data_IF_547827090775
#
_entry.id   IF_547827090775
#
_cell.length_a   1.000
_cell.length_b   1.000
_cell.length_c   1.000
_cell.angle_alpha   90.00
_cell.angle_beta   90.00
_cell.angle_gamma   90.00
#
_symmetry.space_group_name_H-M   'P 1'
#
loop_
_entity.id
_entity.type
_entity.pdbx_description
1 polymer ?
2 non-polymer ?
3 non-polymer ?
4 water ?
#
# COMPACT_ATOMS: atom_id res chain seq x y z
N UNK A 16 -14.08 4.24 39.06
CA UNK A 16 -14.61 4.97 37.92
C UNK A 16 -13.96 4.59 36.61
N UNK A 17 -12.61 4.67 36.56
CA UNK A 17 -11.83 4.24 35.38
C UNK A 17 -10.37 3.95 35.74
N UNK A 18 -9.73 3.17 34.87
CA UNK A 18 -8.31 2.84 34.96
C UNK A 18 -7.74 2.44 33.61
N UNK A 19 -6.42 2.18 33.49
CA UNK A 19 -5.88 1.70 32.21
C UNK A 19 -6.46 0.33 31.83
N UNK A 20 -7.11 0.24 30.66
CA UNK A 20 -7.53 -1.06 30.13
C UNK A 20 -6.31 -1.84 29.64
N UNK A 21 -6.36 -3.18 29.75
CA UNK A 21 -5.36 -4.08 29.18
C UNK A 21 -6.08 -4.91 28.13
N UNK A 22 -5.34 -5.61 27.26
CA UNK A 22 -5.95 -6.50 26.27
C UNK A 22 -5.27 -7.90 26.24
N UNK A 23 -4.03 -7.97 25.72
CA UNK A 23 -3.26 -9.21 25.67
C UNK A 23 -1.89 -8.85 26.23
N UNK A 24 -1.92 -8.38 27.48
CA UNK A 24 -0.74 -7.89 28.19
C UNK A 24 -0.62 -6.38 28.19
N UNK A 25 -0.81 -5.76 27.03
CA UNK A 25 -0.51 -4.33 26.81
C UNK A 25 -1.44 -3.38 27.53
N UNK A 26 -0.90 -2.28 28.10
CA UNK A 26 -1.75 -1.16 28.51
C UNK A 26 -2.33 -0.51 27.23
N UNK A 27 -3.64 -0.32 27.19
CA UNK A 27 -4.31 0.46 26.15
C UNK A 27 -4.82 1.72 26.78
N UNK A 28 -3.97 2.73 26.76
CA UNK A 28 -4.07 3.96 27.53
C UNK A 28 -4.79 5.01 26.67
N UNK A 29 -6.03 4.66 26.28
CA UNK A 29 -6.77 5.42 25.25
C UNK A 29 -7.88 6.25 25.82
N UNK A 30 -8.35 5.93 27.02
CA UNK A 30 -9.49 6.58 27.64
C UNK A 30 -9.26 8.05 27.92
N UNK A 31 -10.29 8.77 28.35
CA UNK A 31 -11.65 8.30 28.67
C UNK A 31 -12.57 8.14 27.43
N UNK A 32 -12.16 8.73 26.30
CA UNK A 32 -13.01 8.75 25.10
C UNK A 32 -13.26 7.38 24.52
N UNK A 33 -12.30 6.47 24.66
CA UNK A 33 -12.34 5.18 23.97
C UNK A 33 -12.33 4.07 24.98
N UNK A 34 -13.41 3.28 25.02
CA UNK A 34 -13.62 2.24 26.04
C UNK A 34 -14.04 0.94 25.39
N UNK A 35 -14.22 -0.11 26.19
CA UNK A 35 -14.82 -1.36 25.76
C UNK A 35 -14.01 -1.93 24.58
N UNK A 36 -12.77 -2.30 24.87
CA UNK A 36 -11.79 -2.70 23.88
C UNK A 36 -11.87 -4.20 23.61
N UNK A 37 -11.75 -4.59 22.31
CA UNK A 37 -11.59 -6.00 21.92
C UNK A 37 -10.37 -6.13 21.03
N UNK A 38 -9.56 -7.14 21.29
CA UNK A 38 -8.40 -7.46 20.48
C UNK A 38 -8.83 -7.70 19.01
N UNK A 39 -8.04 -7.19 18.05
CA UNK A 39 -8.17 -7.46 16.63
C UNK A 39 -6.92 -8.20 16.16
N UNK A 40 -5.75 -7.65 16.41
CA UNK A 40 -4.52 -8.23 15.90
C UNK A 40 -3.25 -7.51 16.31
N UNK A 41 -2.15 -7.93 15.70
CA UNK A 41 -0.83 -7.56 16.16
C UNK A 41 0.17 -7.76 15.02
N UNK A 42 1.27 -7.03 15.06
CA UNK A 42 2.33 -7.16 14.09
C UNK A 42 3.53 -6.33 14.49
N UNK A 43 4.44 -6.07 13.54
CA UNK A 43 5.68 -5.32 13.82
C UNK A 43 5.37 -3.88 14.21
N UNK A 44 4.34 -3.29 13.57
CA UNK A 44 3.77 -1.99 13.94
C UNK A 44 3.36 -1.89 15.42
N UNK A 45 2.85 -2.98 16.03
CA UNK A 45 2.31 -2.95 17.40
C UNK A 45 1.06 -3.78 17.53
N UNK A 46 -0.01 -3.22 18.13
CA UNK A 46 -1.25 -3.95 18.43
C UNK A 46 -2.46 -3.11 18.07
N UNK A 47 -3.56 -3.78 17.64
CA UNK A 47 -4.77 -3.09 17.24
C UNK A 47 -5.99 -3.69 17.96
N UNK A 48 -6.96 -2.82 18.26
CA UNK A 48 -8.18 -3.16 18.96
C UNK A 48 -9.29 -2.41 18.34
N UNK A 49 -10.54 -2.90 18.50
CA UNK A 49 -11.70 -2.04 18.36
C UNK A 49 -11.97 -1.42 19.72
N UNK A 50 -12.58 -0.24 19.72
CA UNK A 50 -12.90 0.51 20.93
C UNK A 50 -14.17 1.23 20.64
N UNK A 51 -15.01 1.41 21.65
CA UNK A 51 -16.19 2.24 21.53
C UNK A 51 -15.74 3.70 21.68
N UNK A 52 -15.96 4.52 20.63
CA UNK A 52 -15.70 5.97 20.69
C UNK A 52 -16.91 6.63 21.38
N UNK A 53 -16.70 7.22 22.56
CA UNK A 53 -17.80 7.80 23.35
C UNK A 53 -18.29 9.18 22.85
N UNK A 54 -17.55 9.86 21.94
CA UNK A 54 -17.93 11.17 21.37
C UNK A 54 -18.70 10.99 20.05
N UNK A 55 -18.34 9.98 19.22
CA UNK A 55 -19.02 9.72 17.94
C UNK A 55 -19.93 8.49 18.01
N UNK A 56 -19.92 7.74 19.12
CA UNK A 56 -20.85 6.63 19.37
C UNK A 56 -20.75 5.52 18.31
N UNK A 57 -19.50 5.18 17.94
CA UNK A 57 -19.20 4.12 16.98
C UNK A 57 -18.00 3.36 17.47
N UNK A 58 -17.86 2.12 17.05
CA UNK A 58 -16.61 1.45 17.29
C UNK A 58 -15.60 1.92 16.23
N UNK A 59 -14.34 2.05 16.64
CA UNK A 59 -13.22 2.55 15.84
C UNK A 59 -12.09 1.60 15.98
N UNK A 60 -11.14 1.62 15.04
CA UNK A 60 -9.93 0.86 15.16
C UNK A 60 -8.94 1.74 15.93
N UNK A 61 -8.17 1.15 16.86
CA UNK A 61 -7.08 1.87 17.52
C UNK A 61 -5.84 1.00 17.46
N UNK A 62 -4.75 1.52 16.85
CA UNK A 62 -3.45 0.87 16.85
C UNK A 62 -2.50 1.62 17.75
N UNK A 63 -1.92 0.89 18.74
CA UNK A 63 -0.88 1.31 19.65
C UNK A 63 0.47 1.02 19.00
N UNK A 64 1.20 2.10 18.72
CA UNK A 64 2.54 2.05 18.14
C UNK A 64 3.50 2.50 19.24
N UNK A 65 4.64 1.81 19.31
CA UNK A 65 5.71 1.95 20.30
C UNK A 65 7.03 1.90 19.54
N UNK A 66 7.32 2.95 18.78
CA UNK A 66 8.43 2.89 17.80
C UNK A 66 9.73 3.57 18.15
N UNK A 67 9.84 4.13 19.34
CA UNK A 67 10.87 5.12 19.57
C UNK A 67 12.24 4.48 19.80
N UNK A 68 12.33 3.14 20.02
CA UNK A 68 13.62 2.41 20.14
C UNK A 68 14.22 1.98 18.79
N UNK A 69 13.51 2.05 17.66
CA UNK A 69 14.26 1.96 16.41
C UNK A 69 13.78 2.89 15.32
N UNK A 70 14.78 3.47 14.62
CA UNK A 70 14.55 4.63 13.73
C UNK A 70 13.74 4.31 12.50
N UNK A 71 13.68 3.03 12.07
CA UNK A 71 12.86 2.62 10.93
C UNK A 71 11.41 2.56 11.35
N UNK A 72 11.10 2.14 12.59
CA UNK A 72 9.72 2.15 13.07
C UNK A 72 9.25 3.60 13.15
N UNK A 73 10.18 4.51 13.54
CA UNK A 73 9.90 5.95 13.67
C UNK A 73 9.60 6.55 12.29
N UNK A 74 10.32 6.11 11.27
CA UNK A 74 10.14 6.54 9.85
C UNK A 74 8.82 6.13 9.30
N UNK A 75 8.47 4.86 9.50
CA UNK A 75 7.20 4.36 9.03
C UNK A 75 6.06 5.06 9.77
N UNK A 76 6.24 5.28 11.11
CA UNK A 76 5.22 5.98 11.90
C UNK A 76 4.97 7.41 11.40
N UNK A 77 6.04 8.15 11.14
CA UNK A 77 5.90 9.55 10.73
C UNK A 77 5.36 9.69 9.28
N UNK A 78 5.77 8.85 8.38
CA UNK A 78 5.24 8.86 7.01
C UNK A 78 3.74 8.64 7.05
N UNK A 79 3.34 7.58 7.77
CA UNK A 79 1.93 7.20 7.95
C UNK A 79 1.13 8.40 8.46
N UNK A 80 1.60 9.02 9.56
CA UNK A 80 0.90 10.14 10.19
C UNK A 80 0.87 11.35 9.28
N UNK A 81 2.01 11.78 8.79
CA UNK A 81 2.04 13.00 7.95
C UNK A 81 1.20 12.82 6.66
N UNK A 82 1.36 11.70 5.95
CA UNK A 82 0.62 11.48 4.72
C UNK A 82 -0.90 11.42 4.96
N UNK A 83 -1.32 10.63 5.94
CA UNK A 83 -2.74 10.37 6.14
C UNK A 83 -3.44 11.57 6.75
N UNK A 84 -2.77 12.38 7.54
CA UNK A 84 -3.36 13.64 7.97
C UNK A 84 -3.51 14.65 6.80
N UNK A 85 -2.66 14.59 5.80
CA UNK A 85 -2.76 15.49 4.66
C UNK A 85 -3.86 14.99 3.75
N UNK A 86 -3.97 13.68 3.57
CA UNK A 86 -4.91 13.15 2.59
C UNK A 86 -6.29 13.11 3.12
N UNK A 87 -7.27 13.34 2.23
CA UNK A 87 -8.68 13.19 2.51
C UNK A 87 -9.37 12.59 1.27
N UNK A 88 -9.74 11.31 1.31
CA UNK A 88 -10.34 10.67 0.16
C UNK A 88 -11.13 9.46 0.63
N UNK A 89 -12.26 9.14 -0.03
CA UNK A 89 -13.15 8.06 0.42
C UNK A 89 -12.49 6.68 0.36
N UNK A 90 -11.50 6.46 -0.53
CA UNK A 90 -10.82 5.19 -0.71
C UNK A 90 -9.45 5.16 -0.06
N UNK A 91 -9.20 6.06 0.90
CA UNK A 91 -7.97 6.10 1.64
C UNK A 91 -8.34 6.19 3.14
N UNK A 92 -7.73 5.35 3.99
CA UNK A 92 -8.11 5.36 5.42
C UNK A 92 -7.66 6.73 6.01
N UNK A 93 -8.44 7.27 6.89
CA UNK A 93 -8.05 8.52 7.48
C UNK A 93 -7.42 8.24 8.83
N UNK A 94 -6.99 9.30 9.48
CA UNK A 94 -6.74 9.27 10.92
C UNK A 94 -7.78 10.17 11.55
N UNK A 95 -8.57 9.61 12.45
CA UNK A 95 -9.61 10.30 13.17
C UNK A 95 -9.09 10.99 14.38
N UNK A 96 -8.14 10.40 15.06
CA UNK A 96 -7.60 10.95 16.29
C UNK A 96 -6.21 10.32 16.54
N UNK A 97 -5.37 10.99 17.35
CA UNK A 97 -4.10 10.44 17.80
C UNK A 97 -4.01 10.72 19.29
N UNK A 98 -3.67 9.69 20.09
CA UNK A 98 -3.54 9.80 21.55
C UNK A 98 -2.08 9.60 21.88
N UNK A 99 -1.55 10.48 22.68
CA UNK A 99 -0.22 10.31 23.24
C UNK A 99 -0.06 11.18 24.46
N UNK A 100 0.98 10.90 25.24
CA UNK A 100 1.35 11.69 26.44
C UNK A 100 1.47 13.22 26.17
N UNK A 101 1.20 14.08 27.20
CA UNK A 101 1.30 15.54 26.99
C UNK A 101 2.71 16.10 26.73
N UNK A 102 3.78 15.36 27.09
CA UNK A 102 5.18 15.78 26.88
C UNK A 102 5.98 14.73 26.13
N UNK A 103 7.10 15.14 25.49
CA UNK A 103 8.01 14.24 24.76
C UNK A 103 8.60 13.18 25.71
N UNK A 104 8.95 13.64 26.91
CA UNK A 104 9.56 12.82 27.96
C UNK A 104 8.60 11.66 28.30
N UNK A 105 7.30 11.98 28.51
CA UNK A 105 6.28 10.98 28.87
C UNK A 105 5.75 10.18 27.70
N UNK A 106 6.07 10.56 26.45
CA UNK A 106 5.54 9.89 25.28
C UNK A 106 6.40 8.66 24.96
N UNK A 107 5.90 7.47 25.32
CA UNK A 107 6.48 6.16 24.94
C UNK A 107 5.63 5.47 23.85
N UNK A 108 4.31 5.80 23.76
CA UNK A 108 3.41 5.21 22.76
C UNK A 108 2.63 6.28 21.97
N UNK A 109 2.11 5.86 20.82
CA UNK A 109 1.18 6.65 20.00
C UNK A 109 0.03 5.74 19.66
N UNK A 110 -1.19 6.15 19.96
CA UNK A 110 -2.38 5.45 19.54
C UNK A 110 -3.00 6.23 18.40
N UNK A 111 -3.17 5.58 17.24
CA UNK A 111 -3.77 6.18 16.05
C UNK A 111 -5.12 5.58 15.93
N UNK A 112 -6.14 6.45 15.96
CA UNK A 112 -7.52 6.03 15.86
C UNK A 112 -7.93 6.14 14.41
N UNK A 113 -8.55 5.08 13.86
CA UNK A 113 -9.03 5.04 12.48
C UNK A 113 -10.39 4.44 12.41
N UNK A 114 -11.11 4.68 11.27
CA UNK A 114 -12.42 4.06 11.07
C UNK A 114 -12.28 2.55 11.14
N UNK A 115 -13.16 1.86 11.86
CA UNK A 115 -13.11 0.40 11.89
C UNK A 115 -13.69 -0.18 10.61
N UNK A 116 -12.96 -1.13 10.04
CA UNK A 116 -13.36 -1.80 8.79
C UNK A 116 -13.54 -3.29 9.11
N UNK A 117 -14.49 -3.97 8.43
CA UNK A 117 -14.88 -5.34 8.81
C UNK A 117 -13.76 -6.29 8.50
N UNK A 118 -13.11 -6.13 7.33
CA UNK A 118 -12.12 -7.07 6.87
C UNK A 118 -11.16 -6.41 5.91
N UNK A 119 -10.35 -7.24 5.27
CA UNK A 119 -9.41 -6.82 4.25
C UNK A 119 -9.43 -7.79 3.10
N UNK A 120 -8.90 -7.38 1.95
CA UNK A 120 -8.96 -8.18 0.75
C UNK A 120 -8.15 -9.46 0.87
N UNK A 121 -7.10 -9.47 1.70
CA UNK A 121 -6.37 -10.71 1.96
C UNK A 121 -7.27 -11.75 2.61
N UNK A 122 -7.97 -11.37 3.67
CA UNK A 122 -8.86 -12.29 4.38
C UNK A 122 -10.00 -12.74 3.49
N UNK A 123 -10.54 -11.81 2.71
CA UNK A 123 -11.66 -12.09 1.81
C UNK A 123 -11.26 -13.06 0.74
N UNK A 124 -10.07 -12.88 0.13
CA UNK A 124 -9.57 -13.81 -0.89
C UNK A 124 -9.25 -15.22 -0.37
N UNK A 125 -8.92 -15.39 0.91
CA UNK A 125 -8.61 -16.73 1.39
C UNK A 125 -9.92 -17.57 1.58
N UNK A 126 -11.08 -16.90 1.80
CA UNK A 126 -12.36 -17.50 2.11
C UNK A 126 -13.45 -17.38 0.99
N UNK A 127 -13.40 -16.35 0.09
CA UNK A 127 -14.55 -15.99 -0.76
C UNK A 127 -14.25 -15.94 -2.24
N UNK A 128 -15.08 -16.62 -3.05
CA UNK A 128 -15.10 -16.33 -4.52
C UNK A 128 -15.62 -14.88 -4.75
N UNK A 129 -14.93 -14.11 -5.60
CA UNK A 129 -15.38 -12.76 -5.98
C UNK A 129 -16.13 -12.87 -7.30
N UNK A 130 -17.38 -12.37 -7.37
CA UNK A 130 -18.02 -12.20 -8.68
C UNK A 130 -17.25 -11.18 -9.52
N UNK A 131 -17.42 -11.25 -10.84
CA UNK A 131 -16.92 -10.20 -11.72
C UNK A 131 -17.36 -8.80 -11.28
N UNK A 132 -18.59 -8.61 -10.90
CA UNK A 132 -19.03 -7.30 -10.39
C UNK A 132 -18.26 -6.81 -9.15
N UNK A 133 -17.95 -7.69 -8.21
CA UNK A 133 -17.12 -7.38 -7.04
C UNK A 133 -15.72 -7.01 -7.47
N UNK A 134 -15.13 -7.78 -8.38
CA UNK A 134 -13.74 -7.54 -8.82
C UNK A 134 -13.66 -6.18 -9.47
N UNK A 135 -14.66 -5.91 -10.33
CA UNK A 135 -14.73 -4.64 -11.03
C UNK A 135 -14.81 -3.44 -10.06
N UNK A 136 -15.68 -3.51 -9.07
CA UNK A 136 -15.87 -2.48 -8.06
C UNK A 136 -14.68 -2.27 -7.15
N UNK A 137 -14.07 -3.34 -6.69
CA UNK A 137 -12.84 -3.26 -5.89
C UNK A 137 -11.71 -2.62 -6.66
N UNK A 138 -11.47 -3.07 -7.88
CA UNK A 138 -10.47 -2.48 -8.75
C UNK A 138 -10.73 -1.02 -9.02
N UNK A 139 -11.99 -0.62 -9.32
CA UNK A 139 -12.35 0.75 -9.51
C UNK A 139 -11.89 1.55 -8.29
N UNK A 140 -12.25 1.08 -7.11
CA UNK A 140 -11.97 1.84 -5.90
C UNK A 140 -10.46 1.91 -5.60
N UNK A 141 -9.70 0.84 -5.86
CA UNK A 141 -8.25 0.86 -5.63
C UNK A 141 -7.65 1.99 -6.50
N UNK A 142 -8.06 2.00 -7.76
CA UNK A 142 -7.48 2.93 -8.73
C UNK A 142 -7.92 4.36 -8.46
N UNK A 143 -9.14 4.53 -7.98
CA UNK A 143 -9.67 5.84 -7.67
C UNK A 143 -8.88 6.42 -6.47
N UNK A 144 -8.67 5.62 -5.42
CA UNK A 144 -7.75 6.00 -4.34
C UNK A 144 -6.34 6.27 -4.83
N UNK A 145 -5.80 5.37 -5.64
CA UNK A 145 -4.43 5.53 -6.16
C UNK A 145 -4.29 6.75 -7.04
N UNK A 146 -5.36 7.17 -7.74
CA UNK A 146 -5.32 8.42 -8.55
C UNK A 146 -5.02 9.60 -7.65
N UNK A 147 -5.73 9.65 -6.54
CA UNK A 147 -5.51 10.72 -5.59
C UNK A 147 -4.07 10.65 -5.03
N UNK A 148 -3.63 9.49 -4.56
CA UNK A 148 -2.25 9.32 -4.05
C UNK A 148 -1.19 9.85 -5.05
N UNK A 149 -1.23 9.34 -6.26
CA UNK A 149 -0.32 9.72 -7.36
C UNK A 149 -0.43 11.18 -7.75
N UNK A 150 -1.64 11.78 -7.65
CA UNK A 150 -1.82 13.24 -7.91
C UNK A 150 -1.10 14.08 -6.87
N UNK A 151 -0.82 13.54 -5.64
CA UNK A 151 -0.06 14.25 -4.63
C UNK A 151 1.44 13.98 -4.77
N UNK A 152 1.85 13.36 -5.92
CA UNK A 152 3.20 12.91 -6.20
C UNK A 152 3.77 11.96 -5.10
N UNK A 153 2.88 11.15 -4.51
CA UNK A 153 3.24 10.15 -3.53
C UNK A 153 3.11 8.75 -4.16
N UNK A 154 3.99 7.82 -3.76
CA UNK A 154 3.93 6.41 -4.13
C UNK A 154 3.63 5.65 -2.87
N UNK A 155 2.67 4.75 -2.90
CA UNK A 155 2.36 3.94 -1.73
C UNK A 155 3.48 2.95 -1.47
N UNK A 156 3.87 2.23 -2.50
CA UNK A 156 5.00 1.28 -2.52
C UNK A 156 4.79 -0.03 -1.74
N UNK A 157 3.64 -0.27 -1.16
CA UNK A 157 3.41 -1.58 -0.57
C UNK A 157 1.96 -2.03 -0.73
N UNK A 158 1.44 -1.91 -1.95
CA UNK A 158 0.04 -2.24 -2.21
C UNK A 158 -0.08 -3.72 -2.27
N UNK A 159 -1.01 -4.28 -1.51
CA UNK A 159 -1.24 -5.71 -1.49
C UNK A 159 -2.60 -5.92 -0.87
N UNK A 160 -3.17 -7.12 -0.99
CA UNK A 160 -4.52 -7.35 -0.45
C UNK A 160 -4.72 -7.01 1.03
N UNK A 161 -3.74 -7.30 1.91
CA UNK A 161 -3.89 -6.96 3.34
C UNK A 161 -3.89 -5.44 3.62
N UNK A 162 -3.42 -4.61 2.70
CA UNK A 162 -3.49 -3.13 2.78
C UNK A 162 -4.71 -2.54 2.12
N UNK A 163 -5.74 -3.38 1.82
CA UNK A 163 -7.00 -2.91 1.27
C UNK A 163 -8.08 -3.33 2.24
N UNK A 164 -8.57 -2.37 3.01
CA UNK A 164 -9.63 -2.59 3.99
C UNK A 164 -11.02 -2.51 3.36
N UNK A 165 -11.94 -3.35 3.83
CA UNK A 165 -13.29 -3.48 3.27
C UNK A 165 -14.28 -3.39 4.39
N UNK A 166 -15.39 -2.67 4.21
CA UNK A 166 -16.53 -2.68 5.18
C UNK A 166 -17.59 -3.66 4.72
N UNK A 167 -18.74 -3.72 5.42
CA UNK A 167 -19.75 -4.77 5.17
C UNK A 167 -20.52 -4.55 3.86
N UNK A 168 -20.38 -3.34 3.27
CA UNK A 168 -20.95 -3.03 1.97
C UNK A 168 -19.86 -2.96 0.88
N UNK A 169 -18.72 -3.60 1.11
CA UNK A 169 -17.62 -3.67 0.11
C UNK A 169 -17.00 -2.28 -0.29
N UNK A 170 -17.18 -1.24 0.56
CA UNK A 170 -16.41 -0.02 0.35
C UNK A 170 -14.99 -0.33 0.75
N UNK A 171 -14.03 0.17 -0.05
CA UNK A 171 -12.64 -0.16 0.03
C UNK A 171 -11.80 1.02 0.40
N UNK A 172 -10.81 0.84 1.28
CA UNK A 172 -9.89 1.92 1.67
C UNK A 172 -8.47 1.41 1.78
N UNK A 173 -7.57 2.13 1.12
CA UNK A 173 -6.16 1.85 1.11
C UNK A 173 -5.56 2.25 2.44
N UNK A 174 -4.78 1.36 3.07
CA UNK A 174 -4.13 1.67 4.36
C UNK A 174 -2.64 1.36 4.33
N UNK A 175 -1.90 1.71 5.40
CA UNK A 175 -0.46 1.46 5.56
C UNK A 175 0.44 2.25 4.58
N UNK A 176 0.69 3.49 4.94
CA UNK A 176 1.58 4.38 4.19
C UNK A 176 2.99 4.51 4.79
N UNK A 177 3.40 3.55 5.62
CA UNK A 177 4.73 3.59 6.23
C UNK A 177 5.88 3.42 5.27
N UNK A 178 5.65 2.85 4.08
CA UNK A 178 6.71 2.77 3.06
C UNK A 178 6.55 3.78 1.95
N UNK A 179 5.65 4.71 2.09
CA UNK A 179 5.36 5.63 1.02
C UNK A 179 6.45 6.64 0.84
N UNK A 180 6.61 7.13 -0.41
CA UNK A 180 7.67 8.08 -0.74
C UNK A 180 7.10 9.12 -1.69
N UNK A 181 7.72 10.28 -1.73
CA UNK A 181 7.49 11.24 -2.81
C UNK A 181 8.12 10.63 -4.10
N UNK A 182 7.46 10.73 -5.25
CA UNK A 182 8.04 10.12 -6.45
C UNK A 182 9.34 10.84 -6.78
N UNK A 183 10.30 10.15 -7.36
CA UNK A 183 11.58 10.74 -7.75
C UNK A 183 12.12 9.98 -8.95
N UNK A 184 11.49 10.18 -10.13
CA UNK A 184 11.91 9.43 -11.32
C UNK A 184 13.33 9.63 -11.79
N UNK A 185 13.95 10.81 -11.55
CA UNK A 185 15.31 11.07 -12.02
C UNK A 185 16.36 10.32 -11.19
N UNK A 186 16.00 9.80 -9.98
CA UNK A 186 16.92 9.02 -9.12
C UNK A 186 16.42 7.58 -8.98
N UNK A 187 15.68 7.08 -9.94
CA UNK A 187 15.11 5.74 -9.85
C UNK A 187 16.17 4.62 -10.18
N UNK A 188 17.25 4.94 -10.88
CA UNK A 188 18.11 3.88 -11.38
C UNK A 188 19.03 3.34 -10.28
N UNK A 189 19.27 2.03 -10.32
CA UNK A 189 20.25 1.36 -9.46
C UNK A 189 20.82 0.16 -10.21
N UNK A 190 21.74 -0.54 -9.58
CA UNK A 190 22.30 -1.78 -10.11
C UNK A 190 21.41 -3.00 -9.93
N UNK A 191 21.91 -4.11 -10.45
CA UNK A 191 21.26 -5.41 -10.47
C UNK A 191 21.24 -6.01 -9.06
N UNK A 192 20.09 -6.54 -8.65
CA UNK A 192 19.87 -7.20 -7.35
C UNK A 192 20.05 -6.24 -6.13
N UNK A 193 19.55 -4.99 -6.24
CA UNK A 193 19.60 -4.03 -5.14
C UNK A 193 18.53 -4.43 -4.16
N UNK A 194 18.84 -4.49 -2.86
CA UNK A 194 17.90 -5.02 -1.85
C UNK A 194 16.67 -4.10 -1.78
N UNK A 195 15.50 -4.61 -1.40
CA UNK A 195 14.27 -3.82 -1.40
C UNK A 195 13.40 -4.20 -0.20
N UNK A 196 12.58 -3.26 0.32
CA UNK A 196 11.85 -3.46 1.60
C UNK A 196 10.39 -4.00 1.43
N UNK A 197 9.68 -3.47 0.45
CA UNK A 197 8.28 -3.78 0.22
C UNK A 197 8.02 -5.24 -0.19
N UNK A 198 6.77 -5.67 -0.13
CA UNK A 198 6.40 -7.08 -0.12
C UNK A 198 6.68 -7.78 -1.44
N UNK A 199 7.41 -8.93 -1.38
CA UNK A 199 8.01 -9.58 -2.55
C UNK A 199 7.06 -9.86 -3.69
N UNK A 200 5.89 -10.44 -3.42
CA UNK A 200 5.00 -10.98 -4.45
C UNK A 200 4.38 -9.87 -5.32
N UNK A 201 4.40 -8.64 -4.82
CA UNK A 201 3.80 -7.49 -5.48
C UNK A 201 4.87 -6.55 -6.06
N UNK A 202 6.17 -6.94 -6.04
CA UNK A 202 7.31 -6.17 -6.64
C UNK A 202 7.43 -6.28 -8.14
N UNK A 203 7.47 -5.13 -8.83
CA UNK A 203 7.60 -5.01 -10.28
C UNK A 203 8.92 -5.63 -10.70
N UNK A 204 9.00 -6.18 -11.93
CA UNK A 204 10.24 -6.85 -12.35
C UNK A 204 11.46 -5.96 -12.26
N UNK A 205 11.31 -4.65 -12.57
CA UNK A 205 12.43 -3.68 -12.58
C UNK A 205 13.11 -3.47 -11.24
N UNK A 206 12.41 -3.72 -10.10
CA UNK A 206 13.04 -3.64 -8.75
C UNK A 206 14.27 -4.56 -8.67
N UNK A 207 14.14 -5.73 -9.27
CA UNK A 207 15.20 -6.72 -9.23
C UNK A 207 16.31 -6.49 -10.27
N UNK A 208 16.05 -5.61 -11.26
CA UNK A 208 16.94 -5.31 -12.38
C UNK A 208 17.64 -3.96 -12.29
N UNK A 209 16.87 -2.83 -12.14
CA UNK A 209 17.49 -1.51 -12.22
C UNK A 209 16.70 -0.36 -11.57
N UNK A 210 15.74 -0.64 -10.68
CA UNK A 210 14.85 0.38 -10.13
C UNK A 210 14.87 0.39 -8.62
N UNK A 211 14.99 1.58 -8.03
CA UNK A 211 14.80 1.81 -6.58
C UNK A 211 13.30 1.90 -6.15
N UNK A 212 12.37 1.73 -7.08
CA UNK A 212 10.96 1.89 -6.79
C UNK A 212 10.48 3.29 -6.49
N UNK A 213 11.03 4.29 -7.21
CA UNK A 213 10.75 5.72 -7.06
C UNK A 213 9.82 6.32 -8.12
N UNK A 214 9.11 5.49 -8.92
CA UNK A 214 8.19 5.96 -9.95
C UNK A 214 6.78 5.32 -9.71
N UNK A 215 5.76 6.02 -10.19
CA UNK A 215 4.33 5.66 -10.10
C UNK A 215 4.02 4.31 -10.68
N UNK A 216 4.77 3.91 -11.71
CA UNK A 216 4.62 2.59 -12.33
C UNK A 216 4.83 1.41 -11.36
N UNK A 217 5.51 1.58 -10.22
CA UNK A 217 5.69 0.47 -9.28
C UNK A 217 4.35 0.09 -8.58
N UNK A 218 3.52 1.10 -8.31
CA UNK A 218 2.21 0.87 -7.74
C UNK A 218 1.25 0.24 -8.71
N UNK A 219 1.33 0.62 -9.97
CA UNK A 219 0.47 0.03 -10.98
C UNK A 219 0.76 -1.44 -11.09
N UNK A 220 2.05 -1.83 -11.02
CA UNK A 220 2.40 -3.28 -11.06
C UNK A 220 1.71 -4.00 -9.93
N UNK A 221 1.80 -3.49 -8.73
CA UNK A 221 1.18 -4.14 -7.58
C UNK A 221 -0.30 -4.28 -7.77
N UNK A 222 -0.97 -3.23 -8.23
CA UNK A 222 -2.41 -3.30 -8.55
C UNK A 222 -2.74 -4.41 -9.57
N UNK A 223 -1.93 -4.50 -10.64
CA UNK A 223 -1.94 -5.61 -11.58
C UNK A 223 -1.94 -6.95 -10.88
N UNK A 224 -1.00 -7.15 -9.93
CA UNK A 224 -0.88 -8.40 -9.17
C UNK A 224 -2.16 -8.68 -8.36
N UNK A 225 -2.70 -7.63 -7.77
CA UNK A 225 -3.91 -7.71 -6.97
C UNK A 225 -5.10 -8.09 -7.81
N UNK A 226 -5.23 -7.50 -9.00
CA UNK A 226 -6.27 -7.90 -9.95
C UNK A 226 -6.15 -9.36 -10.34
N UNK A 227 -4.98 -9.82 -10.67
CA UNK A 227 -4.81 -11.28 -10.95
C UNK A 227 -5.21 -12.14 -9.78
N UNK A 228 -4.88 -11.70 -8.56
CA UNK A 228 -5.23 -12.47 -7.37
C UNK A 228 -6.73 -12.47 -7.09
N UNK A 229 -7.42 -11.32 -7.39
CA UNK A 229 -8.87 -11.28 -7.35
C UNK A 229 -9.54 -12.27 -8.32
N UNK A 230 -8.96 -12.47 -9.49
CA UNK A 230 -9.50 -13.37 -10.48
C UNK A 230 -9.39 -14.88 -10.10
N UNK A 231 -8.45 -15.28 -9.28
CA UNK A 231 -8.25 -16.71 -9.00
C UNK A 231 -8.10 -17.07 -7.53
N UNK A 232 -8.10 -16.08 -6.60
CA UNK A 232 -7.88 -16.31 -5.16
C UNK A 232 -6.49 -16.89 -4.89
N UNK A 233 -5.51 -16.63 -5.75
CA UNK A 233 -4.14 -17.11 -5.52
C UNK A 233 -3.18 -16.03 -5.99
N UNK A 234 -2.07 -15.78 -5.29
CA UNK A 234 -1.11 -14.78 -5.81
C UNK A 234 -0.58 -15.22 -7.16
N UNK A 235 -0.46 -14.29 -8.08
CA UNK A 235 0.02 -14.63 -9.42
C UNK A 235 1.52 -14.94 -9.44
N UNK A 236 2.32 -14.22 -8.66
CA UNK A 236 3.80 -14.39 -8.67
C UNK A 236 4.29 -14.62 -7.22
N UNK A 237 4.02 -15.82 -6.64
CA UNK A 237 4.42 -16.07 -5.25
C UNK A 237 5.88 -16.52 -5.16
N UNK A 238 6.82 -15.66 -5.52
CA UNK A 238 8.23 -15.98 -5.40
C UNK A 238 8.63 -16.24 -3.96
N UNK A 239 9.53 -17.21 -3.74
CA UNK A 239 10.00 -17.59 -2.39
C UNK A 239 11.29 -16.90 -1.98
N UNK A 240 11.87 -16.05 -2.84
CA UNK A 240 13.08 -15.32 -2.46
C UNK A 240 13.40 -14.30 -3.53
N UNK A 241 14.34 -13.37 -3.24
CA UNK A 241 14.54 -12.18 -4.06
C UNK A 241 14.45 -12.41 -5.57
N UNK A 242 15.32 -13.25 -6.14
CA UNK A 242 15.40 -13.44 -7.60
C UNK A 242 14.37 -14.41 -8.12
N UNK A 243 13.83 -15.31 -7.27
CA UNK A 243 12.73 -16.21 -7.68
C UNK A 243 11.51 -15.39 -8.13
N UNK A 244 11.29 -14.21 -7.53
CA UNK A 244 10.22 -13.25 -7.88
C UNK A 244 10.27 -12.87 -9.36
N UNK A 245 11.45 -12.49 -9.87
CA UNK A 245 11.64 -12.17 -11.29
C UNK A 245 11.34 -13.38 -12.18
N UNK A 246 11.73 -14.57 -11.77
CA UNK A 246 11.56 -15.75 -12.60
C UNK A 246 10.07 -16.21 -12.63
N UNK A 247 9.31 -15.97 -11.55
CA UNK A 247 7.87 -16.15 -11.61
C UNK A 247 7.26 -15.17 -12.66
N UNK A 248 7.71 -13.95 -12.69
CA UNK A 248 7.19 -12.91 -13.60
C UNK A 248 7.47 -13.30 -15.01
N UNK A 249 8.69 -13.66 -15.29
CA UNK A 249 9.06 -14.05 -16.65
C UNK A 249 8.46 -15.37 -17.08
N UNK A 250 8.18 -16.25 -16.13
CA UNK A 250 7.46 -17.49 -16.43
C UNK A 250 6.11 -17.26 -17.07
N UNK A 251 5.43 -16.14 -16.71
CA UNK A 251 4.10 -15.82 -17.31
C UNK A 251 4.22 -14.83 -18.46
N UNK A 252 4.98 -13.73 -18.26
CA UNK A 252 5.11 -12.70 -19.30
C UNK A 252 5.92 -13.18 -20.48
N UNK A 253 6.84 -14.09 -20.21
CA UNK A 253 7.81 -14.59 -21.17
C UNK A 253 9.02 -13.69 -21.27
N UNK A 254 9.99 -14.08 -22.12
CA UNK A 254 11.21 -13.30 -22.29
C UNK A 254 10.92 -11.87 -22.72
N UNK A 255 11.61 -10.86 -22.15
CA UNK A 255 11.48 -9.51 -22.72
C UNK A 255 11.96 -9.38 -24.17
N UNK A 256 11.26 -8.53 -24.89
CA UNK A 256 11.57 -8.16 -26.25
C UNK A 256 12.89 -7.43 -26.28
N UNK A 257 13.48 -7.37 -27.46
CA UNK A 257 14.76 -6.69 -27.66
C UNK A 257 14.62 -5.22 -27.23
N UNK A 258 13.48 -4.59 -27.56
CA UNK A 258 13.22 -3.19 -27.21
C UNK A 258 13.22 -3.02 -25.71
N UNK A 259 12.49 -3.89 -24.99
CA UNK A 259 12.50 -3.82 -23.51
C UNK A 259 13.84 -4.13 -22.90
N UNK A 260 14.59 -5.05 -23.49
CA UNK A 260 15.97 -5.34 -23.05
C UNK A 260 16.86 -4.15 -23.25
N UNK A 261 16.79 -3.47 -24.40
CA UNK A 261 17.65 -2.30 -24.72
C UNK A 261 17.44 -1.11 -23.77
N UNK A 262 16.27 -1.02 -23.11
CA UNK A 262 16.04 0.01 -22.10
C UNK A 262 16.80 -0.30 -20.78
N UNK A 263 17.29 -1.54 -20.59
CA UNK A 263 18.07 -1.89 -19.39
C UNK A 263 19.53 -1.76 -19.75
N UNK A 264 20.11 -0.62 -19.42
CA UNK A 264 21.47 -0.31 -19.84
C UNK A 264 22.48 -0.99 -18.90
N UNK A 265 22.13 -1.14 -17.60
CA UNK A 265 22.95 -1.91 -16.66
C UNK A 265 23.32 -3.30 -17.24
N UNK A 266 24.60 -3.56 -17.46
CA UNK A 266 25.06 -4.76 -18.11
C UNK A 266 24.80 -6.01 -17.34
N UNK A 267 24.98 -5.97 -16.01
CA UNK A 267 24.77 -7.13 -15.14
C UNK A 267 23.28 -7.52 -15.31
N UNK A 268 22.37 -6.56 -15.25
CA UNK A 268 20.93 -6.87 -15.37
C UNK A 268 20.59 -7.38 -16.75
N UNK A 269 21.11 -6.67 -17.78
CA UNK A 269 20.88 -7.09 -19.15
C UNK A 269 21.41 -8.47 -19.44
N UNK A 270 22.63 -8.76 -19.08
CA UNK A 270 23.19 -10.04 -19.34
C UNK A 270 22.54 -11.15 -18.54
N UNK A 271 22.01 -10.86 -17.32
CA UNK A 271 21.27 -11.88 -16.62
C UNK A 271 20.07 -12.32 -17.53
N UNK A 272 19.31 -11.35 -18.00
CA UNK A 272 18.16 -11.63 -18.84
C UNK A 272 18.51 -12.35 -20.13
N UNK A 273 19.60 -11.98 -20.74
CA UNK A 273 20.08 -12.63 -21.97
C UNK A 273 20.51 -14.04 -21.71
N UNK A 274 21.01 -14.35 -20.52
CA UNK A 274 21.48 -15.70 -20.19
C UNK A 274 20.33 -16.68 -20.06
N UNK A 275 19.07 -16.21 -19.96
CA UNK A 275 17.96 -17.12 -19.67
C UNK A 275 17.46 -17.76 -20.95
N UNK A 276 17.02 -19.03 -20.91
CA UNK A 276 16.43 -19.59 -22.15
C UNK A 276 15.16 -18.80 -22.53
N UNK A 277 14.86 -18.76 -23.83
CA UNK A 277 13.68 -18.07 -24.40
C UNK A 277 12.42 -18.68 -23.83
N UNK A 278 11.48 -17.88 -23.23
CA UNK A 278 10.18 -18.36 -22.77
C UNK A 278 9.10 -17.54 -23.48
N UNK A 279 8.07 -18.22 -23.96
CA UNK A 279 6.86 -17.61 -24.48
C UNK A 279 5.92 -17.18 -23.33
N UNK A 280 5.21 -16.11 -23.60
CA UNK A 280 4.08 -15.60 -22.83
C UNK A 280 3.01 -16.65 -22.61
N UNK A 281 2.59 -16.86 -21.37
CA UNK A 281 1.40 -17.66 -21.05
C UNK A 281 0.20 -16.70 -21.25
N UNK A 282 -0.76 -17.03 -22.12
CA UNK A 282 -1.85 -16.09 -22.38
C UNK A 282 -2.80 -15.99 -21.21
N UNK A 283 -3.23 -14.77 -20.94
CA UNK A 283 -4.06 -14.51 -19.73
C UNK A 283 -5.31 -15.36 -19.69
N UNK A 284 -5.89 -15.64 -20.84
CA UNK A 284 -7.18 -16.34 -20.93
C UNK A 284 -7.04 -17.85 -20.61
N UNK A 285 -5.80 -18.36 -20.61
CA UNK A 285 -5.46 -19.69 -20.10
C UNK A 285 -5.18 -19.72 -18.60
N UNK A 286 -4.52 -18.68 -18.05
CA UNK A 286 -4.45 -18.57 -16.59
C UNK A 286 -5.79 -18.30 -15.97
N UNK A 287 -6.69 -17.59 -16.70
CA UNK A 287 -7.93 -17.01 -16.14
C UNK A 287 -9.08 -17.31 -17.12
N UNK A 288 -9.42 -18.61 -17.30
CA UNK A 288 -10.44 -18.99 -18.30
C UNK A 288 -11.87 -18.48 -18.08
N UNK A 289 -12.22 -18.10 -16.86
CA UNK A 289 -13.56 -17.61 -16.56
C UNK A 289 -13.60 -16.08 -16.41
N UNK A 290 -12.43 -15.40 -16.57
CA UNK A 290 -12.35 -13.95 -16.39
C UNK A 290 -12.99 -13.19 -17.54
N UNK A 291 -13.57 -12.03 -17.23
CA UNK A 291 -14.09 -11.12 -18.26
C UNK A 291 -12.92 -10.70 -19.19
N UNK A 292 -13.16 -10.64 -20.49
CA UNK A 292 -12.07 -10.38 -21.42
C UNK A 292 -11.53 -8.96 -21.30
N UNK A 293 -12.44 -8.01 -20.99
CA UNK A 293 -11.98 -6.64 -20.68
C UNK A 293 -11.10 -6.58 -19.47
N UNK A 294 -11.39 -7.35 -18.43
CA UNK A 294 -10.52 -7.38 -17.23
C UNK A 294 -9.12 -7.87 -17.60
N UNK A 295 -9.02 -8.85 -18.52
CA UNK A 295 -7.70 -9.36 -18.87
C UNK A 295 -6.98 -8.42 -19.76
N UNK A 296 -7.67 -7.56 -20.51
CA UNK A 296 -6.99 -6.59 -21.34
C UNK A 296 -6.36 -5.58 -20.40
N UNK A 297 -7.12 -5.08 -19.41
CA UNK A 297 -6.56 -4.19 -18.41
C UNK A 297 -5.39 -4.81 -17.61
N UNK A 298 -5.54 -6.06 -17.14
CA UNK A 298 -4.49 -6.81 -16.48
C UNK A 298 -3.19 -6.77 -17.26
N UNK A 299 -3.30 -7.06 -18.55
CA UNK A 299 -2.16 -7.10 -19.44
C UNK A 299 -1.42 -5.77 -19.43
N UNK A 300 -2.17 -4.67 -19.50
CA UNK A 300 -1.56 -3.34 -19.61
C UNK A 300 -0.92 -2.92 -18.27
N UNK A 301 -1.43 -3.44 -17.15
CA UNK A 301 -0.86 -3.17 -15.82
C UNK A 301 0.35 -4.03 -15.56
N UNK A 302 0.33 -5.28 -16.06
CA UNK A 302 1.47 -6.18 -15.89
C UNK A 302 2.34 -6.24 -17.13
N UNK A 303 2.68 -5.03 -17.61
CA UNK A 303 3.63 -4.81 -18.65
C UNK A 303 5.05 -4.80 -18.07
N UNK A 304 5.96 -5.52 -18.72
CA UNK A 304 7.35 -5.66 -18.25
C UNK A 304 8.06 -4.27 -18.17
N UNK A 305 7.97 -3.50 -19.22
CA UNK A 305 8.64 -2.23 -19.33
C UNK A 305 7.85 -1.19 -18.58
N UNK A 306 8.37 -0.59 -17.51
CA UNK A 306 7.56 0.39 -16.77
C UNK A 306 7.15 1.65 -17.52
N UNK A 307 7.89 2.03 -18.54
CA UNK A 307 7.52 3.16 -19.42
C UNK A 307 6.28 2.89 -20.25
N UNK A 308 6.06 1.64 -20.63
CA UNK A 308 4.92 1.22 -21.43
C UNK A 308 3.71 0.81 -20.57
N UNK A 309 3.91 0.65 -19.26
CA UNK A 309 2.88 0.27 -18.34
C UNK A 309 1.83 1.37 -18.27
N UNK A 310 0.57 0.96 -18.22
CA UNK A 310 -0.54 1.92 -18.12
C UNK A 310 -0.43 2.78 -16.85
N UNK A 311 -0.86 4.06 -16.94
CA UNK A 311 -0.93 4.96 -15.79
C UNK A 311 -2.31 4.88 -15.12
N UNK A 312 -2.43 5.36 -13.88
CA UNK A 312 -3.66 5.20 -13.07
C UNK A 312 -4.85 5.77 -13.77
N UNK A 313 -4.72 6.97 -14.35
CA UNK A 313 -5.83 7.65 -14.99
C UNK A 313 -6.23 6.94 -16.25
N UNK A 314 -5.25 6.43 -17.03
CA UNK A 314 -5.60 5.57 -18.16
C UNK A 314 -6.30 4.32 -17.75
N UNK A 315 -5.93 3.70 -16.61
CA UNK A 315 -6.58 2.47 -16.14
C UNK A 315 -8.02 2.71 -15.82
N UNK A 316 -8.28 3.79 -15.12
CA UNK A 316 -9.67 4.21 -14.84
C UNK A 316 -10.56 4.40 -16.04
N UNK A 317 -9.98 4.93 -17.15
CA UNK A 317 -10.64 5.11 -18.45
C UNK A 317 -10.72 3.84 -19.30
N UNK A 318 -10.22 2.69 -18.82
CA UNK A 318 -10.27 1.44 -19.56
C UNK A 318 -11.73 0.93 -19.68
N UNK A 319 -12.12 0.37 -20.84
CA UNK A 319 -13.47 -0.20 -21.01
C UNK A 319 -13.96 -1.10 -19.87
N UNK A 320 -13.09 -1.88 -19.21
CA UNK A 320 -13.51 -2.74 -18.11
C UNK A 320 -14.25 -1.95 -17.01
N UNK A 321 -13.78 -0.69 -16.70
CA UNK A 321 -14.36 0.15 -15.64
C UNK A 321 -15.41 1.16 -16.11
N UNK A 322 -15.88 1.05 -17.34
CA UNK A 322 -16.78 2.03 -17.94
C UNK A 322 -18.04 2.29 -17.13
N UNK A 323 -18.53 1.30 -16.39
CA UNK A 323 -19.76 1.54 -15.65
C UNK A 323 -19.53 2.46 -14.47
N UNK A 324 -18.26 2.53 -13.98
CA UNK A 324 -17.91 3.36 -12.85
C UNK A 324 -17.23 4.68 -13.28
N UNK A 325 -16.60 4.71 -14.44
CA UNK A 325 -15.67 5.81 -14.76
C UNK A 325 -16.34 7.15 -14.81
N UNK A 326 -15.82 8.08 -14.02
CA UNK A 326 -16.33 9.43 -13.93
C UNK A 326 -15.22 10.36 -13.36
N UNK A 327 -14.41 10.98 -14.25
CA UNK A 327 -13.24 11.76 -13.80
C UNK A 327 -13.62 12.88 -12.86
N UNK A 328 -14.82 13.43 -13.03
CA UNK A 328 -15.31 14.49 -12.19
C UNK A 328 -15.60 13.97 -10.77
N UNK A 329 -15.74 12.65 -10.58
CA UNK A 329 -16.00 12.07 -9.28
C UNK A 329 -14.81 11.20 -8.84
N UNK A 330 -13.59 11.53 -9.33
CA UNK A 330 -12.34 10.86 -8.99
C UNK A 330 -11.38 11.98 -8.66
N UNK A 331 -11.48 12.50 -7.45
CA UNK A 331 -10.71 13.71 -7.11
C UNK A 331 -9.20 13.53 -7.00
N UNK A 332 -8.52 14.66 -7.12
CA UNK A 332 -7.06 14.73 -6.91
C UNK A 332 -6.72 15.60 -5.70
N UNK A 333 -5.47 15.54 -5.26
CA UNK A 333 -5.04 16.33 -4.09
C UNK A 333 -4.91 17.82 -4.44
N UNK A 334 -5.15 18.70 -3.48
CA UNK A 334 -5.06 20.14 -3.69
C UNK A 334 -3.62 20.56 -4.02
N UNK A 335 -2.63 19.86 -3.47
CA UNK A 335 -1.26 20.15 -3.86
C UNK A 335 -0.33 18.94 -3.69
N UNK A 336 0.78 18.90 -4.45
CA UNK A 336 1.76 17.82 -4.26
C UNK A 336 2.26 17.73 -2.81
N UNK A 337 2.52 16.51 -2.37
CA UNK A 337 3.12 16.26 -1.07
C UNK A 337 4.60 16.45 -1.17
N UNK A 338 5.18 17.04 -0.14
CA UNK A 338 6.64 17.10 0.07
C UNK A 338 6.87 17.02 1.57
N UNK A 339 7.83 16.19 1.98
CA UNK A 339 8.32 16.17 3.36
C UNK A 339 9.19 17.43 3.56
N UNK A 340 9.17 18.03 4.75
CA UNK A 340 10.03 19.20 5.03
C UNK A 340 11.51 18.82 4.96
N UNK A 341 11.84 17.63 5.49
CA UNK A 341 13.21 17.15 5.62
C UNK A 341 13.29 15.73 5.07
N UNK A 342 14.49 15.36 4.57
CA UNK A 342 14.74 13.98 4.16
C UNK A 342 14.71 13.12 5.43
N UNK A 343 13.81 12.12 5.47
CA UNK A 343 13.53 11.38 6.70
C UNK A 343 14.56 10.33 7.03
N UNK A 344 15.35 9.88 6.04
CA UNK A 344 16.55 9.08 6.36
C UNK A 344 17.74 9.98 6.65
N UNK A 345 18.75 9.38 7.29
CA UNK A 345 19.84 10.08 8.00
C UNK A 345 19.32 10.98 9.15
N UNK A 346 18.02 10.87 9.54
CA UNK A 346 17.44 11.64 10.64
C UNK A 346 17.39 10.68 11.83
N UNK A 347 17.96 10.99 13.01
CA UNK A 347 17.94 10.00 14.10
C UNK A 347 16.57 9.70 14.74
N UNK A 348 16.41 8.46 15.31
CA UNK A 348 15.30 8.05 16.23
C UNK A 348 14.78 9.23 17.05
N UNK A 349 15.73 10.02 17.60
CA UNK A 349 15.46 11.11 18.54
C UNK A 349 14.80 12.30 17.86
N UNK A 350 15.27 12.71 16.67
CA UNK A 350 14.57 13.76 15.91
C UNK A 350 13.23 13.27 15.35
N UNK A 351 13.12 12.01 14.89
CA UNK A 351 11.84 11.55 14.34
C UNK A 351 10.73 11.55 15.44
N UNK A 352 11.08 11.18 16.70
CA UNK A 352 10.21 11.35 17.88
C UNK A 352 9.69 12.78 18.04
N UNK A 353 10.57 13.77 17.92
CA UNK A 353 10.21 15.19 18.03
C UNK A 353 9.21 15.55 16.96
N UNK A 354 9.48 15.12 15.72
CA UNK A 354 8.61 15.40 14.57
C UNK A 354 7.26 14.72 14.73
N UNK A 355 7.25 13.47 15.17
CA UNK A 355 6.01 12.77 15.59
C UNK A 355 5.25 13.58 16.69
N UNK A 356 5.96 14.05 17.70
CA UNK A 356 5.33 14.87 18.75
C UNK A 356 4.62 16.08 18.14
N UNK A 357 5.33 16.81 17.25
CA UNK A 357 4.79 17.99 16.56
C UNK A 357 3.62 17.63 15.69
N UNK A 358 3.71 16.53 14.94
CA UNK A 358 2.69 16.18 13.95
C UNK A 358 1.36 15.76 14.64
N UNK A 359 1.46 15.33 15.90
CA UNK A 359 0.32 14.84 16.68
C UNK A 359 -0.27 15.89 17.64
N UNK A 360 0.30 17.12 17.72
CA UNK A 360 -0.15 18.14 18.65
C UNK A 360 -1.59 18.59 18.40
N UNK A 361 -2.09 18.57 17.16
CA UNK A 361 -3.46 19.06 16.85
C UNK A 361 -4.59 18.29 17.59
N UNK A 362 -4.32 17.02 17.96
CA UNK A 362 -5.26 16.14 18.62
C UNK A 362 -5.24 16.28 20.13
N UNK A 363 -4.35 17.09 20.66
CA UNK A 363 -4.30 17.32 22.08
C UNK A 363 -5.38 18.31 22.53
N UNK A 364 -5.97 18.11 23.74
CA UNK A 364 -6.76 19.19 24.37
C UNK A 364 -5.94 20.49 24.45
N UNK A 365 -6.31 21.45 23.61
CA UNK A 365 -5.65 22.75 23.50
C UNK A 365 -6.24 23.64 22.43
X LIG B 1 13.74 -10.51 -0.21
X LIG B 1 13.01 -11.26 0.79
X LIG B 1 13.15 -10.91 -1.51
X LIG B 1 15.17 -10.78 -0.09
X LIG B 1 13.52 -9.04 -0.01
X LIG C 1 0.91 -10.02 4.26
X LIG C 1 -0.34 -10.54 3.68
X LIG C 1 1.90 -9.78 3.20
X LIG C 1 0.65 -8.79 4.99
X LIG C 1 1.43 -11.03 5.21
X LIG D 1 3.15 2.57 9.61
X LIG D 1 2.82 1.62 10.76
X LIG D 1 0.05 -0.74 9.60
X LIG D 1 -1.59 -2.12 10.99
X LIG D 1 -3.98 -2.92 11.70
X LIG D 1 -5.34 -2.75 11.54
X LIG D 1 -5.85 -1.82 10.65
X LIG D 1 -4.96 -1.00 9.95
X LIG D 1 -3.57 -1.17 10.12
X LIG D 1 -2.41 -0.48 9.50
X LIG D 1 -8.05 -2.82 10.59
X LIG D 1 -9.38 -2.67 10.55
X LIG D 1 -9.64 -5.16 10.57
X LIG D 1 -10.68 -6.10 11.17
X LIG D 1 -10.16 -7.49 11.08
X LIG D 1 -8.90 -7.05 9.15
X LIG D 1 -9.30 -5.60 9.15
X LIG D 1 -9.33 -0.41 10.48
X LIG D 1 4.09 1.22 11.48
X LIG D 1 5.97 -0.26 11.78
X LIG D 1 4.80 0.09 11.12
X LIG D 1 2.05 0.49 10.23
X LIG D 1 0.72 0.37 10.39
X LIG D 1 0.07 1.11 11.13
X LIG D 1 -1.30 -1.06 10.02
X LIG D 1 -3.08 -2.13 11.00
X LIG D 1 -2.42 0.41 8.67
X LIG D 1 -7.33 -1.67 10.55
X LIG D 1 -10.14 -3.79 10.58
X LIG D 1 -9.91 -7.87 9.71
X LIG D 1 -10.08 -1.52 10.50
X LIG D 1 -7.95 -0.43 10.52
X LIG D 1 -7.07 1.07 10.50
X LIG D 1 4.58 2.02 12.52
X LIG D 1 5.74 1.65 13.19
X LIG D 1 6.44 0.52 12.82
X LIG D 1 2.26 2.98 9.15
X LIG D 1 3.72 2.07 8.81
X LIG D 1 3.76 3.40 9.98
X LIG D 1 2.21 2.19 11.48
X LIG D 1 0.04 -0.50 8.54
X LIG D 1 0.65 -1.65 9.69
X LIG D 1 -1.18 -3.08 10.69
X LIG D 1 -1.18 -1.89 11.98
X LIG D 1 -3.59 -3.68 12.38
X LIG D 1 -6.01 -3.40 12.11
X LIG D 1 -5.30 -0.24 9.25
X LIG D 1 -8.75 -5.25 11.19
X LIG D 1 -10.88 -5.83 12.21
X LIG D 1 -11.64 -6.02 10.67
X LIG D 1 -9.26 -7.66 11.68
X LIG D 1 -10.90 -8.22 11.42
X LIG D 1 -8.77 -7.45 8.15
X LIG D 1 -7.94 -7.21 9.66
X LIG D 1 -10.14 -5.43 8.48
X LIG D 1 -8.49 -4.99 8.73
X LIG D 1 -9.87 0.54 10.43
X LIG D 1 6.52 -1.15 11.51
X LIG D 1 4.48 -0.57 10.32
X LIG D 1 2.48 -0.04 9.50
X LIG D 1 -11.10 -3.67 10.88
X LIG D 1 4.05 2.91 12.82
X LIG D 1 6.13 2.26 14.00
X LIG D 1 7.35 0.25 13.34
#
# INVERSE_FOLDING_TARGET
MAHHHHHHMAAAAAAGAGPEMVRGQVFDVGPRYTNLSYIGEGAYGMVCSAYDNVNKVRVAIKKISPFEHQTYCQRTLREIKILLRFRHENIIGINDIIRAPTIEQMKDVYIVQDLMETDLYKLLKTQHLSNDHICYFLYQILRGLKYIHSANVLHRDLKPSNLLLNTTCDLKICDFGLARVADPDHDHTGFLTEYVATRWYRAPEIMLNSKGYTKSIDIWSVGCILAEMLSNRPIFPGKHYLDQLNHILGILGSPSQEDLNCIINLKARNYLLSLPHKNKVPWNRLFPNADSKALDLLDKMLTFNPHKRIEVEQALAHPYLEQYYDPSDEPIAEAPFKFDMELDDLPKEKLKELIFEETARFQPGYRS
SO4 S O1 O2 O3 O4
SO4 S O1 O2 O3 O4
ERK C1 C2 C6 C8 C10 C11 C12 C13 C14 C15 N18 C19 C21 C22 C23 C25 C26 C28 C31 C35 C36 N3 C4 O5 N7 C9 O16 C17 N20 O24 N27 C29 CL3 C32 C33 C34 H39 H38 H40 H37 H42 H43 H44 H45 H46 H47 H48 H50 H51 H52 H53 H54 H56 H55 H57 H58 H59 H63 H64 H41 H49 H60 H61 H62
#
